data_IF_916779052059
#
_entry.id   IF_916779052059
#
_cell.length_a   1.000
_cell.length_b   1.000
_cell.length_c   1.000
_cell.angle_alpha   90.00
_cell.angle_beta   90.00
_cell.angle_gamma   90.00
#
_symmetry.space_group_name_H-M   'P 1'
#
loop_
_entity.id
_entity.type
_entity.pdbx_description
1 polymer ?
#
# COMPACT_ATOMS: atom_id res chain seq x y z
N UNK A 1 30.69 4.10 11.65
CA UNK A 1 30.88 4.63 10.28
C UNK A 1 30.96 3.48 9.23
N UNK A 2 29.84 2.80 8.77
CA UNK A 2 29.67 3.18 7.82
C UNK A 2 30.26 2.54 6.83
N UNK A 3 29.87 1.55 6.13
CA UNK A 3 30.48 0.76 4.70
C UNK A 3 29.60 -0.10 4.38
N UNK A 4 28.60 0.21 4.02
CA UNK A 4 27.06 -0.68 3.19
C UNK A 4 26.52 0.26 2.35
N UNK A 5 27.12 1.20 1.96
CA UNK A 5 26.14 2.32 0.64
C UNK A 5 26.23 2.04 -0.39
N UNK A 6 27.00 1.30 -0.45
CA UNK A 6 28.02 1.31 -2.16
C UNK A 6 27.82 0.27 -3.25
N UNK A 7 26.80 -0.49 -2.78
CA UNK A 7 25.98 -1.46 -3.84
C UNK A 7 25.26 -1.73 -4.74
N UNK A 8 24.65 -0.28 -4.81
CA UNK A 8 23.01 -0.12 -5.59
C UNK A 8 22.97 0.74 -6.59
N UNK A 9 24.49 1.41 -6.91
CA UNK A 9 24.55 2.45 -8.44
C UNK A 9 25.05 2.02 -9.63
N UNK A 10 25.61 0.58 -9.90
CA UNK A 10 26.64 0.03 -10.80
C UNK A 10 25.35 -0.98 -11.68
N UNK A 11 24.38 -0.86 -11.45
CA UNK A 11 23.61 -1.71 -12.35
C UNK A 11 23.08 -0.71 -13.68
N UNK A 12 23.31 0.45 -13.71
CA UNK A 12 21.94 1.22 -13.93
C UNK A 12 22.67 1.57 -15.87
N UNK A 13 23.99 1.01 -15.92
CA UNK A 13 23.78 1.67 -17.76
C UNK A 13 24.67 0.40 -18.03
N UNK A 14 24.64 -0.85 -17.90
CA UNK A 14 24.81 -2.03 -19.13
C UNK A 14 24.10 -2.51 -19.81
N UNK A 15 22.64 -2.22 -20.49
CA UNK A 15 22.01 -2.28 -21.13
C UNK A 15 21.03 -1.30 -22.33
N UNK A 16 22.34 -1.31 -23.28
CA UNK A 16 22.20 -0.28 -24.71
C UNK A 16 22.64 -1.51 -25.43
N UNK A 17 21.84 -2.42 -26.39
CA UNK A 17 22.60 -2.78 -27.69
C UNK A 17 21.27 -2.66 -28.49
N UNK A 18 21.54 -2.00 -29.80
CA UNK A 18 20.59 -1.84 -30.43
C UNK A 18 20.27 -3.67 -31.67
N UNK A 19 18.95 -3.80 -31.50
CA UNK A 19 18.83 -4.69 -32.45
C UNK A 19 17.39 -4.93 -32.55
N UNK A 20 16.76 -4.67 -33.57
CA UNK A 20 15.64 -4.59 -34.14
C UNK A 20 15.38 -6.26 -34.98
N UNK A 21 14.86 -7.09 -34.59
CA UNK A 21 14.31 -8.45 -34.96
C UNK A 21 13.05 -8.44 -34.90
N UNK A 22 11.96 -8.40 -35.66
CA UNK A 22 10.87 -7.97 -36.01
C UNK A 22 10.28 -9.66 -35.57
N UNK A 23 9.17 -9.93 -34.66
CA UNK A 23 8.44 -11.11 -34.32
C UNK A 23 7.74 -11.64 -35.55
N UNK A 24 7.76 -13.44 -35.44
CA UNK A 24 6.87 -13.93 -36.66
C UNK A 24 5.29 -13.54 -36.05
N UNK A 25 4.20 -12.91 -37.25
CA UNK A 25 3.06 -13.64 -36.92
C UNK A 25 2.40 -14.62 -36.90
N UNK A 26 2.15 -14.88 -35.98
CA UNK A 26 1.10 -16.58 -35.94
C UNK A 26 -0.42 -15.82 -36.09
N UNK A 27 -0.90 -16.38 -36.96
CA UNK A 27 -2.39 -16.30 -37.46
C UNK A 27 -3.09 -17.30 -36.68
N UNK A 28 -3.73 -17.02 -35.19
CA UNK A 28 -4.55 -17.94 -34.58
C UNK A 28 -5.09 -17.92 -33.21
N UNK A 29 -6.23 -17.14 -33.01
CA UNK A 29 -7.07 -16.92 -31.80
C UNK A 29 -6.03 -17.17 -30.41
N UNK A 30 -6.49 -15.88 -29.94
CA UNK A 30 -7.26 -15.65 -28.47
C UNK A 30 -7.92 -14.54 -28.64
N UNK A 31 -9.17 -15.00 -28.69
CA UNK A 31 -10.65 -14.36 -28.36
C UNK A 31 -10.61 -13.11 -27.40
N UNK A 32 -10.79 -11.72 -28.30
CA UNK A 32 -10.75 -10.42 -27.41
C UNK A 32 -11.52 -10.30 -26.23
N UNK A 33 -11.39 -11.28 -25.03
CA UNK A 33 -12.42 -10.80 -23.62
C UNK A 33 -12.13 -9.32 -23.32
N UNK A 34 -12.93 -8.82 -24.09
CA UNK A 34 -13.73 -7.68 -23.79
C UNK A 34 -13.97 -7.55 -22.18
N UNK A 35 -12.71 -6.71 -21.95
CA UNK A 35 -12.70 -6.13 -20.36
C UNK A 35 -14.14 -5.25 -20.53
N UNK A 36 -14.75 -5.77 -19.70
CA UNK A 36 -16.70 -5.18 -19.46
C UNK A 36 -15.61 -3.62 -18.81
N UNK A 37 -15.59 -2.62 -19.05
CA UNK A 37 -15.73 -0.96 -18.40
C UNK A 37 -16.67 -0.81 -18.10
N UNK A 38 -16.98 -1.56 -16.39
CA UNK A 38 -18.14 -1.56 -15.61
C UNK A 38 -18.00 0.35 -15.32
N UNK A 39 -18.22 1.02 -15.84
CA UNK A 39 -18.37 2.13 -15.27
C UNK A 39 -19.42 2.39 -13.81
N UNK A 40 -18.35 2.73 -13.08
CA UNK A 40 -18.94 2.55 -11.62
C UNK A 40 -18.38 4.28 -11.23
N UNK A 41 -18.98 5.11 -11.54
CA UNK A 41 -18.58 6.13 -10.59
C UNK A 41 -18.57 6.18 -9.06
N UNK A 42 -17.69 5.51 -8.88
CA UNK A 42 -17.47 5.13 -7.66
C UNK A 42 -17.02 6.56 -6.79
N UNK A 43 -17.26 7.23 -6.08
CA UNK A 43 -17.63 8.55 -5.99
C UNK A 43 -15.76 9.43 -5.57
N UNK A 44 -15.65 10.12 -6.05
CA UNK A 44 -13.95 9.96 -6.14
C UNK A 44 -13.47 10.28 -4.81
N UNK A 45 -12.40 9.05 -4.55
CA UNK A 45 -11.53 8.67 -3.09
C UNK A 45 -10.80 9.72 -3.20
N UNK A 46 -10.58 10.52 -2.27
CA UNK A 46 -9.47 11.18 -1.48
C UNK A 46 -8.47 10.36 -0.91
N UNK A 47 -6.82 10.16 -1.35
CA UNK A 47 -6.16 9.79 -1.02
C UNK A 47 -4.80 9.97 0.02
N UNK A 48 -4.97 9.47 1.20
CA UNK A 48 -4.02 10.38 2.06
C UNK A 48 -2.62 8.94 2.38
N UNK A 49 -1.78 9.50 2.48
CA UNK A 49 -0.69 8.86 2.55
C UNK A 49 0.08 9.42 4.17
N UNK A 50 0.34 7.93 4.90
CA UNK A 50 0.99 8.13 6.05
C UNK A 50 2.49 7.60 6.05
N UNK A 51 3.57 8.22 6.61
CA UNK A 51 5.00 7.65 6.85
C UNK A 51 5.08 7.39 8.09
N UNK A 52 5.56 5.56 7.93
CA UNK A 52 5.44 5.07 9.01
C UNK A 52 7.28 4.61 9.55
N UNK A 53 7.85 4.99 10.66
CA UNK A 53 9.11 3.93 10.71
C UNK A 53 8.61 2.99 10.45
N UNK A 54 10.16 1.74 10.41
CA UNK A 54 10.55 0.57 9.69
C UNK A 54 9.49 -0.29 11.15
N UNK A 55 10.29 0.34 12.43
CA UNK A 55 9.52 0.03 14.02
C UNK A 55 7.91 -0.22 13.91
N UNK A 56 7.54 0.57 13.04
CA UNK A 56 5.49 0.99 13.29
C UNK A 56 5.43 0.10 12.21
N UNK A 57 6.13 0.01 11.12
CA UNK A 57 5.06 -0.88 9.92
C UNK A 57 5.47 -2.25 10.49
N UNK A 58 6.66 -2.70 11.05
CA UNK A 58 6.64 -4.37 11.25
C UNK A 58 5.50 -4.24 12.43
N UNK A 59 5.29 -3.72 13.49
CA UNK A 59 4.60 -3.79 14.54
C UNK A 59 2.69 -3.56 13.92
N UNK A 60 3.01 -3.01 13.01
CA UNK A 60 1.23 -3.12 12.48
C UNK A 60 1.01 -4.48 11.51
N UNK A 61 1.76 -4.76 11.03
CA UNK A 61 2.30 -5.93 10.27
C UNK A 61 1.82 -7.54 11.20
N UNK A 62 2.23 -6.99 11.96
CA UNK A 62 2.18 -8.44 13.13
C UNK A 62 0.49 -8.33 13.97
N UNK A 63 0.49 -6.92 14.25
CA UNK A 63 -0.92 -6.68 14.93
C UNK A 63 -2.15 -6.73 13.88
N UNK A 64 -1.67 -7.01 12.20
CA UNK A 64 -2.95 -7.15 11.56
C UNK A 64 -3.08 -8.79 11.24
N UNK A 65 -1.22 -9.46 11.46
CA UNK A 65 -2.00 -11.28 11.73
C UNK A 65 -2.70 -11.97 12.52
N UNK A 66 -2.20 -11.14 13.76
CA UNK A 66 -3.23 -11.28 15.11
C UNK A 66 -4.14 -11.43 14.96
N UNK A 67 -4.69 -9.85 14.43
CA UNK A 67 -6.39 -9.30 14.15
C UNK A 67 -6.98 -10.72 13.68
N UNK A 68 -6.15 -10.89 12.14
CA UNK A 68 -7.03 -11.62 11.14
C UNK A 68 -7.30 -13.19 11.97
N UNK A 69 -6.69 -14.03 12.65
CA UNK A 69 -6.68 -14.84 13.18
C UNK A 69 -7.49 -14.87 14.38
N UNK A 70 -7.58 -13.65 14.85
CA UNK A 70 -8.83 -13.65 16.41
C UNK A 70 -9.90 -13.46 15.22
N UNK A 71 -10.02 -12.76 14.29
CA UNK A 71 -11.46 -12.65 13.19
C UNK A 71 -11.86 -13.68 12.50
N UNK A 72 -10.94 -14.61 12.41
CA UNK A 72 -11.14 -15.62 11.39
C UNK A 72 -10.94 -14.99 9.98
N UNK A 73 -10.35 -14.31 9.71
CA UNK A 73 -10.21 -13.71 8.27
C UNK A 73 -9.28 -13.93 7.97
N UNK A 74 -8.82 -14.48 6.13
CA UNK A 74 -7.47 -14.36 5.67
C UNK A 74 -6.12 -13.37 5.49
N UNK A 75 -6.95 -12.31 5.72
CA UNK A 75 -6.10 -11.44 6.31
C UNK A 75 -6.71 -9.59 6.51
N UNK A 76 -6.27 -9.14 7.20
CA UNK A 76 -6.75 -7.63 7.82
C UNK A 76 -5.12 -6.49 7.06
N UNK A 77 -6.09 -5.81 6.15
CA UNK A 77 -5.27 -5.56 5.08
C UNK A 77 -5.09 -4.05 5.96
N UNK A 78 -3.42 -3.04 6.20
CA UNK A 78 -4.02 -1.73 6.66
C UNK A 78 -4.68 -0.65 5.88
N UNK A 79 -5.08 -0.64 4.74
CA UNK A 79 -6.37 0.27 4.16
C UNK A 79 -7.64 -0.06 5.12
N UNK A 80 -8.07 -1.41 5.81
CA UNK A 80 -8.99 -1.59 6.64
C UNK A 80 -9.13 -1.21 7.71
N UNK A 81 -7.82 -1.32 8.31
CA UNK A 81 -7.39 -0.86 9.45
C UNK A 81 -7.37 0.83 10.04
N UNK A 82 -6.87 1.49 8.70
CA UNK A 82 -6.71 2.80 9.05
C UNK A 82 -8.13 3.43 8.79
N UNK A 83 -9.16 2.90 7.59
CA UNK A 83 -10.53 3.61 7.29
C UNK A 83 -11.49 3.12 8.54
N UNK A 84 -11.15 1.99 9.17
CA UNK A 84 -11.84 1.65 10.69
C UNK A 84 -11.58 2.66 11.76
N UNK A 85 -10.31 2.95 11.98
CA UNK A 85 -9.59 3.68 12.98
C UNK A 85 -10.49 5.41 12.36
N UNK A 86 -10.30 5.98 11.27
CA UNK A 86 -10.75 6.62 10.46
C UNK A 86 -12.21 7.05 11.36
N UNK A 87 -12.90 5.92 10.84
CA UNK A 87 -14.78 6.37 11.24
C UNK A 87 -14.72 6.51 12.46
N UNK A 88 -14.21 5.40 13.43
CA UNK A 88 -14.43 5.38 14.77
C UNK A 88 -13.91 6.71 15.14
N UNK A 89 -12.82 7.62 14.78
CA UNK A 89 -12.22 8.52 15.52
C UNK A 89 -13.37 9.79 15.23
N UNK A 90 -14.15 9.66 13.99
CA UNK A 90 -15.53 10.84 13.41
C UNK A 90 -16.62 10.62 14.37
N UNK A 91 -16.85 9.63 15.04
CA UNK A 91 -18.37 9.27 15.59
C UNK A 91 -17.66 8.99 16.82
N UNK A 92 -16.54 8.46 17.43
CA UNK A 92 -16.68 8.37 18.75
C UNK A 92 -15.87 9.59 19.67
N UNK A 93 -16.62 10.14 20.49
CA UNK A 93 -15.83 11.86 21.04
C UNK A 93 -14.61 11.71 22.06
N UNK A 94 -14.62 10.19 22.74
CA UNK A 94 -13.87 10.18 23.73
C UNK A 94 -12.24 9.51 23.00
N UNK A 95 -12.45 8.70 22.09
CA UNK A 95 -11.37 8.41 21.14
C UNK A 95 -11.12 9.59 20.60
N UNK A 96 -11.36 10.65 20.05
CA UNK A 96 -10.78 11.90 19.36
C UNK A 96 -10.41 12.70 20.49
N UNK A 97 -10.86 12.51 21.51
CA UNK A 97 -10.28 13.46 22.55
C UNK A 97 -8.89 13.08 23.31
N UNK A 98 -8.77 11.26 23.51
CA UNK A 98 -7.76 10.58 23.20
C UNK A 98 -6.88 10.97 22.18
N UNK A 99 -7.10 11.07 21.22
CA UNK A 99 -6.15 11.25 19.63
C UNK A 99 -5.56 12.51 19.99
N UNK A 100 -6.53 13.89 20.29
CA UNK A 100 -6.11 15.43 20.08
C UNK A 100 -4.88 15.24 21.59
N UNK A 101 -4.84 14.43 22.46
CA UNK A 101 -3.77 14.65 23.67
C UNK A 101 -3.07 14.12 23.44
N UNK A 102 -2.89 12.60 22.81
CA UNK A 102 -1.66 12.17 22.08
C UNK A 102 -0.44 13.15 21.32
N UNK A 103 -1.57 14.08 20.64
CA UNK A 103 -1.12 14.82 19.23
C UNK A 103 -0.47 16.34 19.53
N UNK A 104 -1.16 16.50 20.86
CA UNK A 104 -0.72 17.76 21.87
C UNK A 104 0.61 17.12 22.66
N UNK A 105 1.05 15.86 23.21
CA UNK A 105 1.99 15.97 24.09
C UNK A 105 2.78 15.32 23.09
N UNK A 106 2.59 14.68 21.79
CA UNK A 106 3.77 14.67 20.96
C UNK A 106 4.41 15.78 20.20
N UNK A 107 3.85 17.16 20.61
CA UNK A 107 4.36 18.37 19.72
C UNK A 107 5.23 19.21 21.03
N UNK A 108 5.75 18.86 22.28
CA UNK A 108 5.92 19.88 23.08
C UNK A 108 7.40 18.87 23.29
#
# INVERSE_FOLDING_TARGET
MSAAADRFEADAERSRTPGRAAPPTFPGSAAATERIAVGQTRGRRTRRTVDLTPTQHRALDIWQRDAADRLGLARVTGQEVLTALIDQLLVDRELSARIQRAIQAGRR
#
